data_IF_083033143964
#
_entry.id   IF_083033143964
#
_cell.length_a   1.000
_cell.length_b   1.000
_cell.length_c   1.000
_cell.angle_alpha   90.00
_cell.angle_beta   90.00
_cell.angle_gamma   90.00
#
_symmetry.space_group_name_H-M   'P 1'
#
loop_
_entity.id
_entity.type
_entity.pdbx_description
1 polymer ?
#
# COMPACT_ATOMS: atom_id res chain seq x y z
N UNK A 1 -22.22 9.47 6.89
CA UNK A 1 -21.07 9.21 7.57
C UNK A 1 -20.41 10.73 7.30
N UNK A 2 -19.42 11.54 7.65
CA UNK A 2 -18.71 12.45 7.75
C UNK A 2 -17.34 12.54 7.67
N UNK A 3 -16.62 12.08 6.18
CA UNK A 3 -15.22 11.73 6.50
C UNK A 3 -14.27 13.13 6.65
N UNK A 4 -13.33 13.36 7.26
CA UNK A 4 -12.11 14.64 7.69
C UNK A 4 -11.26 14.71 7.28
N UNK A 5 -10.29 13.69 7.00
CA UNK A 5 -9.42 13.77 6.47
C UNK A 5 -8.71 12.81 5.59
N UNK A 6 -8.21 12.30 4.38
CA UNK A 6 -7.15 11.07 3.79
C UNK A 6 -5.81 10.86 4.67
N UNK A 7 -5.04 9.91 4.83
CA UNK A 7 -4.27 10.00 5.97
C UNK A 7 -2.95 9.39 4.55
N UNK A 8 -2.98 9.34 3.22
CA UNK A 8 -2.38 9.58 2.36
C UNK A 8 -1.65 10.85 2.28
N UNK A 9 -0.12 10.65 1.74
CA UNK A 9 0.19 11.89 1.48
C UNK A 9 -0.39 12.80 0.40
N UNK A 10 -1.15 12.23 -0.57
CA UNK A 10 -1.71 12.98 -1.84
C UNK A 10 -2.76 12.87 -1.62
N UNK A 11 -3.77 13.38 -1.78
CA UNK A 11 -5.78 13.60 -1.89
C UNK A 11 -6.23 12.61 -2.47
N UNK A 12 -7.05 11.72 -2.64
CA UNK A 12 -7.71 10.30 -2.80
C UNK A 12 -8.56 10.98 -3.99
N UNK A 13 -8.21 10.58 -5.30
CA UNK A 13 -8.87 10.96 -6.41
C UNK A 13 -10.57 10.50 -6.09
N UNK A 14 -10.66 9.75 -5.19
CA UNK A 14 -12.33 9.53 -4.80
C UNK A 14 -12.96 10.65 -3.83
N UNK A 15 -12.08 11.41 -2.96
CA UNK A 15 -12.63 11.87 -2.04
C UNK A 15 -11.52 13.53 -2.71
N UNK A 16 -11.38 14.51 -3.60
CA UNK A 16 -10.43 15.34 -3.76
C UNK A 16 -10.84 16.19 -2.89
N UNK A 17 -11.68 16.72 -2.77
CA UNK A 17 -12.07 17.83 -1.57
C UNK A 17 -11.88 17.91 -0.57
N UNK A 18 -11.12 16.44 0.08
CA UNK A 18 -11.38 16.37 1.78
C UNK A 18 -9.48 16.46 1.74
N UNK A 19 -8.68 16.97 3.02
CA UNK A 19 -7.07 17.20 2.75
C UNK A 19 -6.47 16.11 3.48
N UNK A 20 -5.54 16.08 3.11
CA UNK A 20 -4.69 14.94 3.89
C UNK A 20 -5.09 15.53 4.69
N UNK A 21 -4.29 14.51 6.19
CA UNK A 21 -3.78 14.78 8.08
C UNK A 21 -2.75 15.81 7.95
N UNK A 22 -1.46 15.27 7.05
CA UNK A 22 -0.40 16.12 6.53
C UNK A 22 -0.28 17.66 6.10
N UNK A 23 -1.66 18.36 5.47
CA UNK A 23 -2.35 19.41 5.16
C UNK A 23 -3.34 20.00 6.12
N UNK A 24 -3.28 18.90 6.89
CA UNK A 24 -4.60 19.38 8.45
C UNK A 24 -3.55 19.94 9.81
N UNK A 25 -2.09 19.81 9.33
CA UNK A 25 -1.18 20.12 10.56
C UNK A 25 -0.25 19.97 11.33
N UNK A 26 -0.12 18.24 10.42
CA UNK A 26 0.62 17.58 10.80
C UNK A 26 1.38 16.79 10.04
N UNK A 27 2.48 18.12 9.81
CA UNK A 27 4.10 18.02 8.76
C UNK A 27 4.05 16.06 8.64
N UNK A 28 4.23 15.79 7.17
CA UNK A 28 5.01 14.41 7.57
C UNK A 28 4.07 13.40 8.29
N UNK A 29 2.98 13.38 7.94
CA UNK A 29 1.80 12.19 8.25
C UNK A 29 1.69 11.40 7.31
N UNK A 30 1.86 10.28 7.01
CA UNK A 30 1.80 9.21 5.48
C UNK A 30 1.53 8.12 6.73
N UNK A 31 0.47 6.95 6.15
CA UNK A 31 -0.12 5.86 6.68
C UNK A 31 -1.03 5.13 5.77
N UNK A 32 -0.36 4.73 4.71
CA UNK A 32 -1.47 3.70 3.51
C UNK A 32 -1.57 2.52 3.76
N UNK A 33 -2.55 1.72 3.68
CA UNK A 33 -2.59 0.38 3.78
C UNK A 33 -2.22 0.16 1.94
N UNK A 34 -1.32 -0.84 2.06
CA UNK A 34 -0.77 -1.80 0.71
C UNK A 34 -1.16 -3.07 0.87
N UNK A 35 -1.14 -4.06 -0.38
CA UNK A 35 -1.81 -5.08 -0.93
C UNK A 35 -0.35 -5.92 -1.23
N UNK A 36 -0.59 -6.97 -0.82
CA UNK A 36 0.74 -7.88 -1.47
C UNK A 36 0.40 -9.47 -1.99
N UNK A 37 1.70 -9.98 -2.86
CA UNK A 37 1.43 -11.15 -2.79
C UNK A 37 2.32 -12.44 -2.22
N UNK A 38 2.16 -12.80 -1.35
CA UNK A 38 3.68 -14.02 -1.12
C UNK A 38 3.62 -15.22 -1.38
N UNK A 39 4.68 -15.96 -1.75
CA UNK A 39 5.17 -17.29 -2.29
C UNK A 39 5.96 -17.88 -1.05
N UNK A 40 6.05 -19.11 -1.19
CA UNK A 40 6.82 -20.03 -0.35
C UNK A 40 8.47 -19.44 -0.27
N UNK A 41 9.10 -19.34 1.02
CA UNK A 41 10.47 -18.67 1.44
C UNK A 41 11.76 -19.49 0.02
N UNK A 42 11.23 -20.49 -0.77
CA UNK A 42 12.06 -20.89 -1.73
C UNK A 42 12.01 -21.39 -2.69
N UNK A 43 11.03 -20.38 -3.72
CA UNK A 43 10.33 -20.67 -4.82
C UNK A 43 11.49 -20.14 -5.67
N UNK A 44 11.69 -20.94 -7.05
CA UNK A 44 13.11 -20.38 -7.86
C UNK A 44 12.85 -18.81 -8.30
N UNK A 45 13.67 -18.23 -8.77
CA UNK A 45 13.50 -16.82 -9.10
C UNK A 45 13.09 -16.89 -10.73
N UNK A 46 13.33 -17.73 -11.44
CA UNK A 46 12.03 -17.62 -12.69
C UNK A 46 10.57 -17.92 -12.34
N UNK A 47 10.32 -18.54 -11.43
CA UNK A 47 8.32 -18.40 -10.83
C UNK A 47 8.42 -17.24 -10.29
N UNK A 48 8.84 -16.73 -9.47
CA UNK A 48 9.04 -15.34 -8.51
C UNK A 48 8.33 -14.17 -9.59
N UNK A 49 9.46 -14.44 -10.97
CA UNK A 49 9.39 -13.72 -12.00
C UNK A 49 8.24 -13.19 -12.67
N UNK A 50 8.16 -14.57 -13.60
CA UNK A 50 6.91 -15.44 -14.02
C UNK A 50 5.48 -15.00 -13.41
N UNK A 51 5.20 -14.96 -12.02
CA UNK A 51 4.09 -14.90 -11.62
C UNK A 51 4.19 -13.13 -11.29
N UNK A 52 5.42 -12.59 -10.33
CA UNK A 52 5.61 -11.66 -11.35
C UNK A 52 4.66 -10.58 -12.54
N UNK A 53 5.19 -10.81 -13.12
CA UNK A 53 4.98 -11.01 -14.76
C UNK A 53 3.22 -10.81 -15.40
N UNK A 54 2.91 -12.08 -14.59
CA UNK A 54 1.52 -12.53 -14.78
C UNK A 54 0.41 -11.51 -13.96
N UNK A 55 1.05 -11.19 -12.51
CA UNK A 55 -0.09 -10.67 -11.62
C UNK A 55 0.15 -8.74 -12.13
N UNK A 56 0.87 -8.48 -12.68
CA UNK A 56 1.29 -6.76 -13.55
C UNK A 56 0.28 -6.48 -14.74
N UNK A 57 0.27 -8.13 -15.52
CA UNK A 57 -0.37 -8.11 -16.21
C UNK A 57 -1.81 -8.10 -16.22
N UNK A 58 -2.51 -8.93 -15.35
CA UNK A 58 -3.59 -8.63 -14.72
C UNK A 58 -4.08 -7.52 -13.97
N UNK A 59 -3.33 -6.61 -13.29
CA UNK A 59 -3.45 -5.32 -12.41
C UNK A 59 -3.50 -4.79 -13.57
N UNK A 60 -3.10 -4.35 -14.60
CA UNK A 60 -2.76 -3.16 -16.53
C UNK A 60 -4.30 -3.64 -16.73
N UNK A 61 -4.93 -4.36 -16.45
CA UNK A 61 -6.17 -4.97 -17.32
C UNK A 61 -7.49 -3.77 -16.48
N UNK A 62 -8.30 -3.21 -17.55
CA UNK A 62 -9.48 -1.99 -17.22
C UNK A 62 -10.07 -2.37 -15.90
N UNK A 63 -10.72 -3.74 -16.29
CA UNK A 63 -12.06 -4.43 -15.10
C UNK A 63 -11.17 -4.14 -13.59
N UNK A 64 -10.23 -4.73 -13.59
CA UNK A 64 -9.46 -4.45 -12.08
C UNK A 64 -9.28 -3.72 -11.85
N UNK A 65 -8.59 -2.36 -12.56
CA UNK A 65 -7.94 -0.93 -12.18
C UNK A 65 -9.37 -0.06 -11.64
N UNK A 66 -10.59 -0.81 -12.68
CA UNK A 66 -12.39 -0.30 -12.58
C UNK A 66 -12.74 -0.47 -11.08
N UNK A 67 -12.60 -1.85 -10.84
CA UNK A 67 -13.10 -2.47 -9.46
C UNK A 67 -11.91 -2.10 -8.29
N UNK A 68 -10.89 -1.93 -8.38
CA UNK A 68 -9.81 -1.20 -7.51
C UNK A 68 -10.37 0.20 -7.05
N UNK A 69 -10.69 0.92 -8.55
CA UNK A 69 -10.92 2.42 -8.10
C UNK A 69 -12.02 2.13 -7.48
N UNK A 70 -12.92 1.63 -7.71
CA UNK A 70 -14.20 1.97 -7.31
C UNK A 70 -14.27 1.29 -5.58
N UNK A 71 -13.32 0.93 -5.36
CA UNK A 71 -13.48 0.71 -3.74
C UNK A 71 -12.21 1.81 -3.26
N UNK A 72 -11.57 2.62 -3.67
CA UNK A 72 -10.50 3.93 -2.91
C UNK A 72 -9.16 3.07 -2.92
N UNK A 73 -8.66 2.03 -3.93
CA UNK A 73 -7.32 1.39 -4.10
C UNK A 73 -7.41 1.85 -4.93
N UNK A 74 -5.89 2.04 -5.35
CA UNK A 74 -5.46 2.60 -6.70
C UNK A 74 -3.92 1.68 -6.50
N UNK A 75 -4.13 1.25 -7.80
CA UNK A 75 -3.06 0.22 -8.96
C UNK A 75 -1.49 0.63 -8.26
N UNK A 76 -0.84 -0.05 -8.00
CA UNK A 76 0.63 0.44 -7.72
C UNK A 76 1.16 -1.23 -8.35
N UNK A 77 2.18 -1.19 -9.07
CA UNK A 77 2.97 -2.27 -9.16
C UNK A 77 4.31 -2.12 -9.11
N UNK A 78 5.10 -3.60 -8.30
CA UNK A 78 6.50 -3.21 -8.18
C UNK A 78 6.68 -4.16 -8.72
N UNK A 79 8.48 -4.96 -9.04
CA UNK A 79 9.42 -5.60 -8.82
C UNK A 79 9.50 -6.87 -7.68
N UNK A 80 9.92 -7.89 -7.76
CA UNK A 80 9.97 -8.60 -6.78
C UNK A 80 10.64 -7.52 -5.36
N UNK A 81 11.74 -7.30 -6.24
CA UNK A 81 13.53 -6.76 -5.45
C UNK A 81 12.44 -5.41 -4.49
N UNK A 82 11.60 -4.75 -5.56
CA UNK A 82 10.79 -2.97 -4.68
C UNK A 82 10.22 -3.49 -3.75
N UNK A 83 9.32 -4.69 -4.53
CA UNK A 83 8.40 -5.12 -3.07
C UNK A 83 9.16 -5.65 -1.85
N UNK A 84 10.64 -6.35 -1.89
CA UNK A 84 10.87 -6.73 -1.07
C UNK A 84 10.79 -5.64 -0.21
N UNK A 85 11.84 -4.40 -0.54
CA UNK A 85 12.14 -3.62 -0.04
C UNK A 85 11.16 -2.59 0.63
N UNK A 86 9.71 -2.61 0.17
CA UNK A 86 8.78 -1.96 0.83
C UNK A 86 8.18 -2.74 1.83
N UNK A 87 8.57 -4.27 2.10
CA UNK A 87 7.75 -4.77 3.32
C UNK A 87 9.04 -4.73 4.50
N UNK A 88 10.54 -4.62 3.75
CA UNK A 88 11.59 -4.13 4.86
C UNK A 88 11.69 -2.68 5.67
N UNK A 89 11.15 -2.18 5.04
CA UNK A 89 11.36 -0.79 5.17
C UNK A 89 9.72 -0.44 5.94
N UNK A 90 8.37 -1.29 6.13
CA UNK A 90 7.55 -1.11 6.38
C UNK A 90 7.59 -1.61 7.64
N UNK A 91 8.20 -3.05 7.86
CA UNK A 91 8.62 -3.63 9.28
C UNK A 91 9.43 -2.72 9.81
N UNK A 92 10.60 -2.17 9.65
CA UNK A 92 11.40 -1.07 10.55
C UNK A 92 10.64 0.30 11.13
N UNK A 93 9.04 0.73 9.86
CA UNK A 93 8.87 1.49 10.22
C UNK A 93 7.95 1.62 11.54
N UNK A 94 7.01 0.46 11.10
CA UNK A 94 5.97 -0.18 12.24
C UNK A 94 6.42 -0.25 13.40
N UNK A 95 7.45 -1.52 13.62
CA UNK A 95 8.15 -1.55 14.60
C UNK A 95 8.44 -0.43 15.34
N UNK A 96 8.76 0.70 15.25
CA UNK A 96 8.65 1.89 16.43
C UNK A 96 7.20 2.76 16.33
N UNK A 97 6.26 2.46 15.43
CA UNK A 97 5.17 3.33 15.87
C UNK A 97 4.34 1.91 17.08
N UNK A 98 4.46 0.65 16.24
CA UNK A 98 4.13 -0.47 17.91
C UNK A 98 5.03 -0.06 19.39
N UNK A 99 6.57 0.01 18.92
CA UNK A 99 7.20 0.50 20.66
C UNK A 99 6.48 1.53 21.12
N UNK A 100 6.40 2.99 20.43
CA UNK A 100 6.30 4.19 20.57
C UNK A 100 4.61 4.27 21.89
N UNK A 101 3.48 3.85 20.75
CA UNK A 101 2.16 3.70 20.96
C UNK A 101 2.17 2.99 22.00
N UNK A 102 2.69 1.30 22.86
CA UNK A 102 3.03 0.93 23.50
C UNK A 102 1.89 -0.71 23.28
N UNK A 103 1.20 -0.52 22.13
CA UNK A 103 0.38 -1.41 21.22
C UNK A 103 0.90 -2.81 21.54
N UNK A 104 0.20 -3.90 21.95
CA UNK A 104 0.72 -5.41 22.03
C UNK A 104 -0.99 -5.99 20.86
N UNK A 105 0.05 -7.30 20.87
CA UNK A 105 -1.49 -8.65 20.25
C UNK A 105 -2.35 -8.53 21.31
N UNK A 106 -3.58 -8.57 21.46
CA UNK A 106 -4.63 -9.22 22.30
C UNK A 106 -4.34 -10.56 22.42
#
# INVERSE_FOLDING_TARGET
LRPIAVTSIKRSSLLPDLPTIAESGLSGFNVTSWYGVFGPAKMSDELVTKLNGEIRALMDSSDVKTKLSGVGAEVETNTPQEFAQLVRSEIARWAKVVKASGATVN
#
